data_IF_965677971330
#
_entry.id   IF_965677971330
#
_cell.length_a   1.000
_cell.length_b   1.000
_cell.length_c   1.000
_cell.angle_alpha   90.00
_cell.angle_beta   90.00
_cell.angle_gamma   90.00
#
_symmetry.space_group_name_H-M   'P 1'
#
loop_
_entity.id
_entity.type
_entity.pdbx_description
1 polymer ?
#
# COMPACT_ATOMS: atom_id res chain seq x y z
N UNK A 1 -24.73 -15.24 45.57
CA UNK A 1 -22.84 -15.20 44.84
C UNK A 1 -22.90 -15.88 43.42
N UNK A 2 -23.40 -17.15 42.82
CA UNK A 2 -22.85 -17.61 41.80
C UNK A 2 -23.46 -16.28 40.67
N UNK A 3 -24.20 -15.91 40.48
CA UNK A 3 -25.28 -14.71 39.56
C UNK A 3 -24.06 -13.59 38.93
N UNK A 4 -23.33 -13.26 40.20
CA UNK A 4 -22.13 -12.04 40.40
C UNK A 4 -20.68 -12.73 39.53
N UNK A 5 -20.83 -13.87 39.81
CA UNK A 5 -19.40 -14.69 39.33
C UNK A 5 -19.37 -15.06 37.89
N UNK A 6 -20.60 -15.91 37.40
CA UNK A 6 -20.90 -16.25 35.71
C UNK A 6 -21.02 -14.77 35.27
N UNK A 7 -21.74 -13.52 35.86
CA UNK A 7 -21.46 -12.16 35.23
C UNK A 7 -20.24 -11.39 34.29
N UNK A 8 -19.26 -11.67 35.90
CA UNK A 8 -17.89 -11.48 35.77
C UNK A 8 -16.92 -12.36 34.88
N UNK A 9 -16.96 -13.42 35.27
CA UNK A 9 -16.77 -14.16 34.18
C UNK A 9 -16.73 -14.62 32.41
N UNK A 10 -18.06 -14.22 32.57
CA UNK A 10 -18.25 -13.58 30.76
C UNK A 10 -17.92 -12.45 30.28
N UNK A 11 -17.34 -11.28 31.23
CA UNK A 11 -17.52 -9.82 30.72
C UNK A 11 -15.65 -10.22 30.48
N UNK A 12 -14.62 -10.68 31.58
CA UNK A 12 -13.00 -11.11 31.76
C UNK A 12 -13.25 -11.93 30.06
N UNK A 13 -13.58 -12.71 29.86
CA UNK A 13 -13.64 -13.75 28.50
C UNK A 13 -14.21 -13.01 27.23
N UNK A 14 -15.00 -11.81 27.44
CA UNK A 14 -15.18 -11.10 26.00
C UNK A 14 -14.05 -9.89 25.99
N UNK A 15 -13.36 -9.48 27.20
CA UNK A 15 -12.81 -8.34 27.32
C UNK A 15 -11.40 -8.58 26.37
N UNK A 16 -11.34 -8.00 25.59
CA UNK A 16 -9.64 -7.73 25.36
C UNK A 16 -8.25 -7.29 26.04
N UNK A 17 -7.53 -8.29 26.32
CA UNK A 17 -6.32 -7.99 27.13
C UNK A 17 -5.92 -6.54 27.95
N UNK A 18 -5.71 -6.14 26.88
CA UNK A 18 -5.85 -4.34 26.88
C UNK A 18 -6.57 -3.61 27.83
N UNK A 19 -7.99 -4.41 27.71
CA UNK A 19 -8.64 -3.32 28.30
C UNK A 19 -8.85 -4.22 29.86
N UNK A 20 -8.22 -5.35 30.20
CA UNK A 20 -8.07 -5.88 31.38
C UNK A 20 -6.72 -5.22 32.25
N UNK A 21 -5.77 -5.14 31.29
CA UNK A 21 -4.15 -4.88 32.24
C UNK A 21 -4.24 -2.92 32.01
N UNK A 22 -5.27 -2.02 31.40
CA UNK A 22 -5.79 -0.80 31.71
C UNK A 22 -6.63 -0.90 32.89
N UNK A 23 -7.79 -1.38 32.92
CA UNK A 23 -8.33 -1.68 34.51
C UNK A 23 -7.39 -1.99 35.50
N UNK A 24 -6.66 -2.68 35.67
CA UNK A 24 -5.76 -3.40 36.82
C UNK A 24 -4.57 -1.96 36.98
N UNK A 25 -3.84 -1.30 35.93
CA UNK A 25 -3.42 -0.48 36.04
C UNK A 25 -4.08 0.58 36.79
N UNK A 26 -5.41 1.01 36.08
CA UNK A 26 -6.17 2.02 36.72
C UNK A 26 -6.18 1.74 38.19
N UNK A 27 -7.19 0.83 38.65
CA UNK A 27 -6.57 0.29 39.95
C UNK A 27 -5.66 0.47 41.13
N UNK A 28 -4.70 -0.27 40.51
CA UNK A 28 -3.54 0.29 41.03
C UNK A 28 -3.04 1.46 41.28
N UNK A 29 -3.21 2.37 40.56
CA UNK A 29 -2.94 3.52 40.63
C UNK A 29 -3.88 4.63 41.76
N UNK A 30 -5.23 4.21 41.23
CA UNK A 30 -6.02 5.03 42.55
C UNK A 30 -6.17 4.51 43.50
N UNK A 31 -6.23 3.17 43.81
CA UNK A 31 -5.45 2.77 45.49
C UNK A 31 -4.44 3.34 45.80
N UNK A 32 -3.32 3.55 45.54
CA UNK A 32 -2.19 4.25 45.46
C UNK A 32 -2.47 5.40 45.97
N UNK A 33 -3.21 6.53 45.22
CA UNK A 33 -4.00 7.97 45.38
C UNK A 33 -4.62 7.48 47.00
N UNK A 34 -5.72 7.05 46.69
CA UNK A 34 -6.43 6.55 48.22
C UNK A 34 -5.69 6.74 49.47
N UNK A 35 -4.58 5.65 49.49
CA UNK A 35 -3.28 5.35 50.25
C UNK A 35 -2.75 6.87 50.68
N UNK A 36 -2.40 8.00 49.60
CA UNK A 36 -1.87 9.08 50.20
C UNK A 36 -2.56 10.28 51.22
N UNK A 37 -4.07 9.92 51.00
CA UNK A 37 -4.80 10.39 51.72
C UNK A 37 -5.12 10.07 53.41
N UNK A 38 -4.11 10.37 54.22
CA UNK A 38 -4.65 10.23 55.89
C UNK A 38 -6.20 10.09 56.05
N UNK A 39 -6.52 8.94 56.30
CA UNK A 39 -7.88 9.31 57.14
C UNK A 39 -8.02 8.74 58.51
N UNK A 40 -8.48 9.56 59.36
CA UNK A 40 -8.40 9.71 60.85
C UNK A 40 -9.78 8.09 61.38
N UNK A 41 -10.56 7.66 60.73
CA UNK A 41 -10.63 7.08 60.80
C UNK A 41 -11.25 5.61 59.93
N UNK A 42 -10.98 4.34 60.32
CA UNK A 42 -10.13 3.53 60.18
C UNK A 42 -11.70 2.69 58.81
N UNK A 43 -12.82 2.81 59.07
CA UNK A 43 -13.81 2.76 58.53
C UNK A 43 -13.75 3.24 57.20
N UNK A 44 -13.87 4.83 57.13
CA UNK A 44 -13.89 5.78 55.98
C UNK A 44 -12.54 5.16 55.20
N UNK A 45 -11.21 5.17 55.48
CA UNK A 45 -10.35 4.56 55.05
C UNK A 45 -10.70 2.95 54.28
N UNK A 46 -11.14 2.12 54.65
CA UNK A 46 -11.87 1.11 53.70
C UNK A 46 -12.72 1.40 53.22
N UNK A 47 -13.72 2.56 53.05
CA UNK A 47 -14.34 3.04 52.22
C UNK A 47 -14.06 3.68 51.28
N UNK A 48 -13.05 4.40 51.61
CA UNK A 48 -12.20 5.39 50.18
C UNK A 48 -11.28 4.49 49.48
N UNK A 49 -11.10 3.28 49.80
CA UNK A 49 -10.46 2.22 49.49
C UNK A 49 -11.05 1.50 48.49
N UNK A 50 -12.15 1.31 48.38
CA UNK A 50 -13.42 0.89 47.81
C UNK A 50 -13.76 1.22 46.56
N UNK A 51 -14.11 2.58 46.98
CA UNK A 51 -14.48 3.66 45.91
C UNK A 51 -13.72 4.01 45.12
N UNK A 52 -12.28 4.23 45.23
CA UNK A 52 -11.27 4.82 44.85
C UNK A 52 -11.07 3.41 43.46
N UNK A 53 -11.02 2.13 44.44
CA UNK A 53 -10.16 1.02 43.52
C UNK A 53 -11.75 0.67 42.07
N UNK A 54 -12.58 0.99 42.39
CA UNK A 54 -13.84 0.92 41.38
C UNK A 54 -13.81 2.34 40.51
N UNK A 55 -13.66 3.43 40.78
CA UNK A 55 -13.06 4.39 39.75
C UNK A 55 -12.06 4.37 39.14
N UNK A 56 -10.83 3.40 39.49
CA UNK A 56 -9.76 3.34 39.20
C UNK A 56 -9.95 2.24 38.33
N UNK A 57 -10.42 1.17 38.02
CA UNK A 57 -10.87 0.39 37.49
C UNK A 57 -11.78 0.88 36.05
N UNK A 58 -12.98 1.21 36.46
CA UNK A 58 -13.66 2.16 35.49
C UNK A 58 -12.81 3.13 34.67
N UNK A 59 -12.37 3.89 35.37
CA UNK A 59 -11.39 4.87 33.92
C UNK A 59 -10.72 3.96 33.60
N UNK A 60 -9.87 2.61 33.95
CA UNK A 60 -8.70 2.47 33.45
C UNK A 60 -9.03 1.35 32.21
N UNK A 61 -10.40 0.85 32.23
CA UNK A 61 -11.03 0.19 31.33
C UNK A 61 -11.19 1.16 30.07
N UNK A 62 -12.12 2.27 30.63
CA UNK A 62 -12.18 3.37 29.66
C UNK A 62 -11.12 3.77 28.47
N UNK A 63 -10.27 4.37 29.64
CA UNK A 63 -8.86 5.55 29.13
C UNK A 63 -8.02 4.46 28.48
N UNK A 64 -7.82 3.47 29.17
CA UNK A 64 -6.38 2.45 29.38
C UNK A 64 -5.67 2.72 27.64
N UNK A 65 -6.61 2.62 26.87
CA UNK A 65 -6.16 2.47 25.21
C UNK A 65 -5.27 4.03 24.98
N UNK A 66 -5.93 4.92 25.60
CA UNK A 66 -5.38 6.58 25.69
C UNK A 66 -4.14 6.76 26.18
N UNK A 67 -4.11 6.05 27.14
CA UNK A 67 -2.82 5.98 28.32
C UNK A 67 -2.01 5.17 27.79
N UNK A 68 -2.27 4.48 27.03
CA UNK A 68 -1.27 3.35 26.60
C UNK A 68 -0.11 4.17 25.15
N UNK A 69 -1.31 4.71 24.54
CA UNK A 69 -1.14 5.46 23.52
C UNK A 69 0.48 6.68 24.44
N UNK A 70 -0.09 7.29 25.22
CA UNK A 70 0.62 8.03 25.57
C UNK A 70 2.11 7.82 26.32
N UNK A 71 2.07 6.38 26.90
CA UNK A 71 3.10 5.92 27.52
C UNK A 71 4.47 5.18 26.36
N UNK A 72 4.23 5.37 25.02
CA UNK A 72 4.96 5.45 23.86
C UNK A 72 4.93 3.66 23.61
N UNK A 73 3.97 2.77 24.39
CA UNK A 73 3.36 1.73 23.90
C UNK A 73 3.35 1.71 22.68
N UNK A 74 3.79 0.90 21.63
CA UNK A 74 3.29 0.38 20.35
C UNK A 74 2.00 -0.48 20.79
N UNK A 75 1.10 -0.19 21.34
CA UNK A 75 -0.45 -1.01 21.75
C UNK A 75 -0.78 -1.18 20.87
N UNK A 76 -1.04 -2.15 19.99
CA UNK A 76 -1.66 -2.68 18.40
C UNK A 76 -0.61 -1.89 17.65
N UNK A 77 0.58 -2.82 16.77
CA UNK A 77 1.50 -2.52 15.92
C UNK A 77 0.02 -2.03 15.05
N UNK A 78 0.68 -0.72 13.89
CA UNK A 78 -0.32 0.13 13.15
C UNK A 78 -0.68 -1.26 11.98
N UNK A 79 -1.90 -1.37 12.37
CA UNK A 79 -2.72 -2.66 11.42
C UNK A 79 -1.90 -3.08 10.00
N UNK A 80 -0.88 -3.47 9.84
CA UNK A 80 -0.07 -3.22 8.68
C UNK A 80 -1.27 -3.69 7.32
N UNK A 81 -1.75 -2.62 6.60
CA UNK A 81 -2.57 -3.39 5.76
C UNK A 81 -1.84 -4.04 4.68
N UNK A 82 -2.02 -5.61 4.50
CA UNK A 82 -1.99 -6.50 3.47
C UNK A 82 -2.06 -6.04 2.47
N UNK A 83 -1.30 -6.10 1.43
CA UNK A 83 -1.44 -5.88 -0.32
C UNK A 83 -1.18 -7.38 -0.89
N UNK A 84 -2.17 -7.41 -1.24
CA UNK A 84 -2.38 -9.03 -2.12
C UNK A 84 -1.78 -8.53 -3.81
N UNK A 85 -0.99 -9.50 -4.02
CA UNK A 85 -0.58 -9.73 -5.40
C UNK A 85 -1.31 -10.54 -6.36
N UNK A 86 -1.12 -9.76 -7.34
CA UNK A 86 -2.10 -10.11 -8.88
C UNK A 86 -0.58 -10.89 -9.60
N UNK A 87 -1.60 -11.52 -10.23
CA UNK A 87 -0.30 -12.37 -11.53
C UNK A 87 0.31 -11.34 -12.60
N UNK A 88 -0.95 -10.57 -12.71
CA UNK A 88 -0.16 -9.49 -13.62
C UNK A 88 1.25 -8.31 -13.41
N UNK A 89 0.70 -8.13 -12.27
CA UNK A 89 1.97 -6.97 -11.39
C UNK A 89 3.42 -7.94 -11.17
N UNK A 90 3.16 -9.28 -10.83
CA UNK A 90 4.52 -10.20 -10.46
C UNK A 90 4.80 -11.00 -11.76
N UNK A 91 4.40 -11.28 -13.31
CA UNK A 91 4.88 -10.98 -14.50
C UNK A 91 5.63 -9.72 -15.01
N UNK A 92 4.87 -8.41 -14.96
CA UNK A 92 5.74 -7.07 -15.35
C UNK A 92 6.86 -6.87 -14.02
N UNK A 93 6.69 -7.47 -12.85
CA UNK A 93 8.39 -7.35 -11.97
C UNK A 93 8.80 -6.37 -11.88
N UNK A 94 7.88 -4.99 -11.75
CA UNK A 94 8.78 -3.70 -11.41
C UNK A 94 8.20 -3.67 -9.76
N UNK A 95 7.00 -4.20 -9.47
CA UNK A 95 7.07 -4.75 -8.05
C UNK A 95 8.13 -5.19 -7.21
N UNK A 96 8.76 -6.12 -7.26
CA UNK A 96 10.68 -6.01 -7.28
C UNK A 96 11.31 -4.68 -6.30
N UNK A 97 11.40 -4.43 -7.88
CA UNK A 97 12.02 -3.25 -7.53
C UNK A 97 11.43 -2.15 -6.44
N UNK A 98 10.04 -1.75 -6.45
CA UNK A 98 9.54 -0.86 -5.60
C UNK A 98 9.44 -1.48 -4.33
N UNK A 99 9.41 -2.78 -3.99
CA UNK A 99 10.16 -3.49 -2.81
C UNK A 99 11.40 -2.84 -2.25
N UNK A 100 12.13 -2.96 -2.96
CA UNK A 100 13.73 -2.61 -2.77
C UNK A 100 14.03 -1.28 -2.26
N UNK A 101 13.24 -0.43 -3.03
CA UNK A 101 12.94 1.30 -2.21
C UNK A 101 12.45 1.08 -0.76
N UNK A 102 11.41 0.50 -0.18
CA UNK A 102 11.00 0.70 1.11
C UNK A 102 9.88 1.31 0.74
N UNK A 103 9.90 2.27 -0.53
CA UNK A 103 8.12 2.41 -0.49
C UNK A 103 6.62 1.61 -0.41
N UNK A 104 6.98 0.63 -0.44
CA UNK A 104 5.91 -0.01 0.03
C UNK A 104 5.72 -0.57 1.26
N UNK A 105 5.00 -0.39 2.53
CA UNK A 105 4.92 -1.23 3.81
C UNK A 105 4.15 -2.15 3.79
N UNK A 106 4.42 -2.93 4.83
CA UNK A 106 3.67 -4.08 5.64
C UNK A 106 3.84 -5.07 4.74
N UNK A 107 2.58 -6.25 4.95
CA UNK A 107 3.08 -7.55 4.04
C UNK A 107 2.36 -7.75 2.72
N UNK A 108 3.23 -8.05 1.81
CA UNK A 108 2.91 -8.95 0.70
C UNK A 108 2.25 -10.25 0.64
N UNK A 109 1.06 -10.29 0.71
CA UNK A 109 0.58 -11.61 0.41
C UNK A 109 0.05 -12.39 -1.08
N UNK A 110 0.63 -13.38 -1.21
CA UNK A 110 0.36 -14.01 -2.27
C UNK A 110 -0.32 -15.14 -2.11
N UNK A 111 -1.75 -15.20 -2.52
CA UNK A 111 -2.97 -16.72 -2.35
C UNK A 111 -1.79 -17.84 -3.44
N UNK A 112 -2.35 -18.78 -2.40
CA UNK A 112 -1.71 -20.02 -3.62
C UNK A 112 -2.65 -20.13 -4.95
N UNK A 113 -4.03 -19.64 -4.77
CA UNK A 113 -4.27 -19.41 -6.19
C UNK A 113 -3.59 -18.83 -7.23
N UNK A 114 -2.86 -17.80 -7.08
CA UNK A 114 -1.90 -16.83 -8.05
C UNK A 114 -0.91 -17.38 -7.88
N UNK A 115 -0.35 -18.35 -7.32
CA UNK A 115 0.78 -19.40 -7.76
C UNK A 115 0.65 -20.55 -8.03
N UNK A 116 -0.66 -20.90 -8.13
CA UNK A 116 -1.01 -22.08 -9.42
C UNK A 116 -1.35 -21.23 -10.67
N UNK A 117 -1.99 -20.20 -10.77
CA UNK A 117 -2.14 -19.12 -12.02
C UNK A 117 -0.45 -19.49 -13.06
N UNK A 118 -0.12 -18.77 -11.83
CA UNK A 118 1.36 -18.56 -12.26
C UNK A 118 2.06 -19.60 -12.83
N UNK A 119 1.94 -20.26 -12.34
CA UNK A 119 2.39 -22.00 -12.41
C UNK A 119 1.90 -22.77 -14.17
N UNK A 120 0.85 -22.37 -14.42
CA UNK A 120 0.04 -22.76 -15.38
C UNK A 120 0.24 -22.08 -16.74
N UNK A 121 0.55 -20.73 -16.27
CA UNK A 121 1.33 -19.53 -17.23
C UNK A 121 2.89 -20.33 -17.59
N UNK A 122 3.37 -20.88 -16.91
CA UNK A 122 4.80 -21.37 -16.77
C UNK A 122 4.98 -22.40 -17.28
N UNK A 123 3.74 -23.65 -17.20
CA UNK A 123 3.86 -24.52 -18.62
C UNK A 123 3.10 -24.76 -19.51
N UNK A 124 2.81 -23.38 -19.94
CA UNK A 124 2.23 -23.05 -21.14
C UNK A 124 2.84 -24.01 -22.40
N UNK A 125 2.45 -24.29 -23.33
CA UNK A 125 2.64 -24.64 -24.59
C UNK A 125 3.30 -23.22 -25.55
N UNK A 126 2.75 -22.14 -25.09
CA UNK A 126 2.76 -20.81 -26.04
C UNK A 126 4.16 -20.68 -25.42
N UNK A 127 5.21 -20.19 -26.08
CA UNK A 127 6.78 -19.72 -25.62
C UNK A 127 6.84 -18.22 -24.68
N UNK A 128 5.88 -17.72 -25.63
CA UNK A 128 5.74 -16.21 -24.52
C UNK A 128 5.10 -16.55 -23.62
N UNK A 129 4.09 -17.19 -23.54
CA UNK A 129 3.22 -17.56 -21.92
C UNK A 129 4.26 -17.80 -21.22
N UNK A 130 4.77 -18.67 -21.12
CA UNK A 130 5.64 -19.96 -21.04
C UNK A 130 6.98 -18.80 -20.45
N UNK A 131 7.32 -17.78 -21.07
CA UNK A 131 8.67 -17.55 -20.98
C UNK A 131 7.81 -16.25 -19.21
N UNK A 132 6.90 -15.72 -19.47
CA UNK A 132 6.08 -14.66 -18.65
C UNK A 132 5.92 -15.31 -17.58
N UNK A 133 5.15 -16.47 -17.51
CA UNK A 133 5.02 -17.43 -16.32
C UNK A 133 6.57 -17.52 -15.34
N UNK A 134 7.65 -18.08 -16.48
CA UNK A 134 8.74 -18.59 -15.83
C UNK A 134 9.16 -17.28 -14.99
N UNK A 135 9.23 -16.21 -15.98
CA UNK A 135 10.04 -14.48 -15.01
C UNK A 135 9.46 -14.75 -14.05
N UNK A 136 7.53 -14.73 -13.58
CA UNK A 136 6.98 -14.39 -12.49
C UNK A 136 7.48 -14.70 -11.22
N UNK A 137 7.41 -16.37 -11.41
CA UNK A 137 8.20 -17.01 -10.64
C UNK A 137 9.60 -16.66 -10.16
N UNK A 138 10.69 -16.22 -11.07
CA UNK A 138 11.82 -15.66 -10.57
C UNK A 138 11.85 -13.84 -9.98
N UNK A 139 10.74 -13.19 -10.39
CA UNK A 139 10.32 -12.49 -9.99
C UNK A 139 10.01 -12.22 -8.25
N UNK A 140 9.41 -13.53 -7.81
CA UNK A 140 8.64 -13.84 -6.55
C UNK A 140 9.61 -14.11 -6.06
N UNK A 141 10.85 -15.23 -6.47
CA UNK A 141 11.91 -15.62 -5.65
C UNK A 141 13.24 -14.48 -5.28
N UNK A 142 13.21 -13.53 -6.12
CA UNK A 142 13.62 -12.65 -6.05
C UNK A 142 13.26 -11.38 -4.74
N UNK A 143 11.75 -11.08 -4.69
CA UNK A 143 11.23 -10.42 -3.88
C UNK A 143 11.06 -11.48 -2.11
N UNK A 144 11.01 -12.74 -2.10
CA UNK A 144 11.35 -12.92 -1.41
C UNK A 144 12.78 -13.36 -0.15
N UNK A 145 14.03 -13.10 -1.30
CA UNK A 145 14.94 -13.32 -0.85
C UNK A 145 15.54 -11.78 -0.60
N UNK A 146 14.92 -10.95 -0.95
CA UNK A 146 15.69 -9.59 -1.49
C UNK A 146 15.19 -8.49 -0.64
N UNK A 147 13.85 -8.60 -0.64
CA UNK A 147 12.84 -7.44 -0.10
C UNK A 147 12.97 -7.20 1.24
N UNK A 148 12.86 -5.88 1.88
CA UNK A 148 12.72 -5.79 2.85
C UNK A 148 11.48 -5.44 3.63
N UNK A 149 10.50 -5.80 2.35
CA UNK A 149 8.96 -5.90 2.62
C UNK A 149 8.80 -7.59 3.59
N UNK A 150 8.04 -8.08 3.99
CA UNK A 150 7.34 -9.41 5.11
C UNK A 150 7.09 -10.15 3.72
N UNK A 151 7.27 -10.90 3.19
CA UNK A 151 6.33 -12.06 2.01
C UNK A 151 5.38 -12.89 2.48
N UNK A 152 3.87 -13.10 3.17
CA UNK A 152 3.70 -14.46 3.35
C UNK A 152 2.64 -15.10 2.16
N UNK A 153 2.65 -16.72 2.34
CA UNK A 153 1.66 -17.27 1.26
C UNK A 153 0.70 -17.69 1.98
N UNK A 154 -0.40 -17.67 1.68
CA UNK A 154 -1.49 -17.58 1.95
C UNK A 154 -2.40 -18.98 1.07
N UNK A 155 -3.03 -20.10 2.44
CA UNK A 155 -3.73 -21.15 1.28
C UNK A 155 -5.02 -20.84 1.97
N UNK A 156 -5.57 -19.63 1.81
CA UNK A 156 -7.00 -19.23 1.44
C UNK A 156 -7.68 -19.26 0.09
N UNK A 157 -8.40 -20.35 0.20
CA UNK A 157 -9.42 -20.40 -1.25
C UNK A 157 -11.00 -20.42 -1.09
N UNK A 158 -11.24 -19.96 -2.15
CA UNK A 158 -12.80 -19.71 -2.29
C UNK A 158 -13.75 -20.64 -3.56
N UNK A 159 -13.83 -21.93 -3.21
CA UNK A 159 -14.22 -22.90 -4.13
C UNK A 159 -15.40 -23.00 -4.64
N UNK A 160 -16.08 -21.90 -4.42
CA UNK A 160 -17.37 -21.47 -5.45
C UNK A 160 -17.40 -20.54 -6.51
N UNK A 161 -15.63 -20.00 -6.44
CA UNK A 161 -15.84 -19.06 -7.41
C UNK A 161 -14.77 -19.71 -8.26
N UNK A 162 -14.85 -19.65 -9.55
CA UNK A 162 -14.01 -19.98 -10.38
C UNK A 162 -12.84 -18.96 -11.15
N UNK A 163 -13.58 -17.61 -10.85
CA UNK A 163 -12.81 -16.70 -11.61
C UNK A 163 -11.25 -16.27 -10.42
N UNK A 164 -10.43 -16.31 -10.94
CA UNK A 164 -9.40 -15.57 -9.84
C UNK A 164 -9.11 -14.59 -9.60
N UNK A 165 -9.81 -13.87 -10.60
CA UNK A 165 -9.98 -11.91 -10.05
C UNK A 165 -10.93 -12.00 -8.71
N UNK A 166 -11.83 -12.80 -9.32
CA UNK A 166 -13.15 -12.44 -7.99
C UNK A 166 -12.50 -12.90 -6.48
N UNK A 167 -11.61 -14.46 -6.65
CA UNK A 167 -11.12 -14.57 -4.99
C UNK A 167 -10.40 -13.47 -4.61
N UNK A 168 -9.33 -13.04 -5.85
CA UNK A 168 -8.47 -12.70 -5.21
C UNK A 168 -9.26 -10.95 -4.43
N UNK A 169 -10.12 -10.29 -4.82
CA UNK A 169 -11.08 -8.90 -4.56
C UNK A 169 -11.71 -9.78 -2.99
N UNK A 170 -12.32 -11.23 -3.06
CA UNK A 170 -13.06 -11.58 -1.48
C UNK A 170 -11.99 -11.61 -0.99
N UNK A 171 -10.62 -12.31 -1.15
CA UNK A 171 -9.67 -12.40 -0.07
C UNK A 171 -9.03 -11.00 0.15
N UNK A 172 -8.84 -9.83 -0.29
CA UNK A 172 -8.54 -8.48 -0.39
C UNK A 172 -9.83 -8.28 1.21
N UNK A 173 -11.08 -8.29 0.65
CA UNK A 173 -12.13 -7.90 1.45
C UNK A 173 -12.37 -8.25 3.11
N UNK A 174 -11.51 -9.41 3.06
CA UNK A 174 -11.71 -10.50 3.78
C UNK A 174 -10.56 -10.02 4.82
N UNK A 175 -9.53 -10.05 4.23
CA UNK A 175 -8.16 -9.45 5.23
C UNK A 175 -8.45 -7.87 5.16
N UNK A 176 -8.99 -6.63 4.61
CA UNK A 176 -8.81 -5.67 4.75
C UNK A 176 -7.99 -5.40 4.10
N UNK A 177 -7.36 -6.07 3.29
CA UNK A 177 -6.08 -5.35 2.38
C UNK A 177 -6.07 -4.60 0.98
N UNK A 178 -5.52 -4.50 0.25
CA UNK A 178 -5.02 -3.70 -0.62
C UNK A 178 -4.91 -4.96 -1.84
N UNK A 179 -5.20 -4.32 -3.20
CA UNK A 179 -4.66 -5.39 -4.17
C UNK A 179 -3.72 -4.47 -5.02
N UNK A 180 -2.06 -5.32 -5.18
CA UNK A 180 -1.22 -4.78 -6.62
C UNK A 180 -1.96 -5.11 -7.42
N UNK A 181 -2.32 -4.48 -8.53
CA UNK A 181 -2.28 -4.66 -10.24
C UNK A 181 -2.36 -4.05 -11.06
N UNK A 182 -1.92 -4.17 -12.60
CA UNK A 182 -2.29 -3.81 -13.57
C UNK A 182 -2.73 -3.79 -14.51
N UNK A 183 -3.61 -5.13 -14.37
CA UNK A 183 -5.14 -5.12 -14.76
C UNK A 183 -6.31 -4.28 -14.75
N UNK A 184 -6.45 -3.49 -15.63
CA UNK A 184 -7.64 -2.59 -15.87
C UNK A 184 -9.03 -3.16 -15.33
N UNK A 185 -9.43 -4.32 -15.95
CA UNK A 185 -10.56 -5.19 -15.45
C UNK A 185 -10.58 -5.20 -13.58
N UNK A 186 -9.71 -5.48 -13.22
CA UNK A 186 -9.30 -6.15 -11.76
C UNK A 186 -9.44 -4.54 -11.00
N UNK A 187 -8.81 -3.86 -11.56
CA UNK A 187 -8.55 -2.56 -10.97
C UNK A 187 -10.40 -1.94 -11.00
N UNK A 188 -10.55 -1.56 -11.85
CA UNK A 188 -11.85 -1.25 -11.86
C UNK A 188 -13.30 -1.88 -10.73
N UNK A 189 -13.21 -3.35 -10.81
CA UNK A 189 -13.93 -4.23 -9.99
C UNK A 189 -13.95 -3.87 -8.53
N UNK A 190 -12.01 -4.03 -7.88
CA UNK A 190 -12.21 -3.72 -6.90
C UNK A 190 -12.48 -2.57 -6.20
N UNK A 191 -12.26 -1.41 -7.29
CA UNK A 191 -12.46 0.04 -6.83
C UNK A 191 -13.97 0.19 -7.02
N UNK A 192 -14.79 -0.31 -7.45
CA UNK A 192 -16.10 -0.33 -7.46
C UNK A 192 -16.68 -1.38 -6.08
N UNK A 193 -15.87 -2.20 -5.38
CA UNK A 193 -16.26 -3.21 -4.13
C UNK A 193 -15.62 -1.85 -3.05
N UNK A 194 -14.87 -1.04 -3.25
CA UNK A 194 -14.80 0.01 -1.79
C UNK A 194 -13.25 -1.21 -1.77
N UNK A 195 -12.27 -1.49 -2.66
CA UNK A 195 -11.22 -2.25 -2.02
C UNK A 195 -10.01 -1.24 -2.54
N UNK A 196 -8.81 -0.78 -2.01
CA UNK A 196 -7.67 -0.05 -2.34
C UNK A 196 -7.06 -0.89 -3.30
N UNK A 197 -6.86 -0.34 -4.47
CA UNK A 197 -5.92 -0.84 -5.64
C UNK A 197 -4.34 0.52 -5.28
N UNK A 198 -3.46 -0.76 -6.13
CA UNK A 198 -2.02 0.21 -6.09
C UNK A 198 -1.58 -0.46 -7.75
N UNK A 199 -2.06 0.70 -8.24
CA UNK A 199 -1.32 0.50 -9.45
C UNK A 199 0.26 0.48 -10.24
N UNK A 200 1.14 -0.45 -10.42
CA UNK A 200 2.33 0.12 -10.52
C UNK A 200 2.36 1.22 -11.96
N UNK A 201 1.55 0.92 -12.91
CA UNK A 201 1.36 1.95 -14.41
C UNK A 201 1.17 3.25 -14.03
N UNK A 202 -0.03 3.83 -12.88
CA UNK A 202 -0.12 4.92 -12.13
C UNK A 202 0.87 5.43 -11.84
N UNK A 203 1.17 4.56 -10.63
CA UNK A 203 2.93 5.00 -9.83
C UNK A 203 3.99 5.47 -10.56
N UNK A 204 4.07 4.72 -11.62
CA UNK A 204 5.19 4.92 -12.61
C UNK A 204 4.67 6.28 -13.71
N UNK A 205 3.59 6.77 -13.80
CA UNK A 205 3.09 7.69 -14.92
C UNK A 205 3.43 8.87 -13.69
N UNK A 206 2.71 9.08 -12.58
CA UNK A 206 2.77 10.21 -11.54
C UNK A 206 4.27 9.70 -10.79
N UNK A 207 5.28 9.16 -11.07
CA UNK A 207 6.65 9.98 -10.91
C UNK A 207 7.59 10.30 -12.34
N UNK A 208 7.07 10.07 -13.32
CA UNK A 208 7.43 10.29 -14.65
C UNK A 208 8.06 12.45 -14.23
N UNK A 209 9.20 12.54 -14.73
CA UNK A 209 9.22 14.19 -14.73
C UNK A 209 8.50 15.07 -15.22
N UNK A 210 7.72 16.03 -14.16
CA UNK A 210 7.30 17.46 -14.92
C UNK A 210 7.95 18.54 -15.61
N UNK A 211 8.09 18.52 -16.83
CA UNK A 211 8.44 19.47 -17.54
C UNK A 211 8.23 20.31 -17.43
N UNK A 212 8.42 21.60 -17.61
CA UNK A 212 7.23 22.88 -17.55
C UNK A 212 8.08 23.73 -18.86
N UNK A 213 6.90 24.80 -19.16
CA UNK A 213 7.26 25.56 -20.14
C UNK A 213 8.27 26.33 -19.82
N UNK A 214 9.14 27.18 -20.45
CA UNK A 214 10.59 27.83 -20.26
C UNK A 214 11.76 26.71 -20.19
N UNK A 215 11.38 25.59 -19.58
CA UNK A 215 12.68 24.72 -19.49
C UNK A 215 13.22 24.60 -20.80
N UNK A 216 14.66 23.64 -20.92
CA UNK A 216 15.26 23.18 -22.01
C UNK A 216 15.95 21.87 -21.73
N UNK A 217 15.37 21.10 -22.69
CA UNK A 217 15.34 19.58 -22.45
C UNK A 217 16.00 19.24 -23.73
N UNK A 218 17.20 18.20 -23.88
CA UNK A 218 18.23 17.39 -25.07
C UNK A 218 17.67 16.44 -25.33
N UNK A 219 17.06 16.22 -27.17
CA UNK A 219 16.31 15.16 -27.73
C UNK A 219 17.34 15.19 -28.84
N UNK A 220 16.82 13.74 -29.45
CA UNK A 220 17.20 13.72 -30.53
C UNK A 220 15.72 13.64 -31.78
N UNK A 221 16.01 14.49 -32.73
CA UNK A 221 14.70 14.25 -33.95
C UNK A 221 15.18 13.12 -34.34
N UNK A 222 14.32 12.58 -34.32
CA UNK A 222 13.96 10.87 -34.85
C UNK A 222 12.93 10.98 -36.26
N UNK A 223 11.91 11.73 -36.30
CA UNK A 223 11.17 11.37 -37.06
C UNK A 223 10.38 12.99 -37.88
N UNK A 224 9.68 12.89 -38.83
CA UNK A 224 8.88 13.87 -39.08
C UNK A 224 7.40 14.41 -38.08
N UNK A 225 7.54 15.20 -37.99
CA UNK A 225 6.10 15.68 -37.22
C UNK A 225 4.37 15.46 -37.97
N UNK A 226 3.23 15.82 -37.37
CA UNK A 226 2.01 15.83 -38.42
C UNK A 226 1.68 17.22 -38.82
N UNK A 227 2.56 18.07 -38.78
CA UNK A 227 2.11 19.74 -39.69
C UNK A 227 4.26 19.94 -40.23
N UNK A 228 3.40 20.89 -40.43
CA UNK A 228 4.57 20.99 -42.22
C UNK A 228 5.75 21.44 -40.85
N UNK A 229 7.11 21.10 -41.42
CA UNK A 229 8.05 21.67 -40.47
C UNK A 229 8.46 21.45 -39.12
N UNK A 230 7.58 20.19 -38.46
CA UNK A 230 7.55 19.61 -37.48
C UNK A 230 8.61 18.46 -37.34
N UNK A 231 9.23 18.61 -36.31
CA UNK A 231 10.19 16.97 -36.08
C UNK A 231 9.66 16.41 -34.68
N UNK A 232 9.47 15.14 -34.29
CA UNK A 232 9.29 14.49 -33.32
C UNK A 232 10.54 13.68 -33.22
N UNK A 233 10.41 14.01 -31.62
CA UNK A 233 11.70 13.26 -30.52
C UNK A 233 10.90 12.37 -29.47
N UNK A 234 11.90 11.81 -28.68
CA UNK A 234 11.34 11.09 -27.39
C UNK A 234 12.29 11.34 -26.45
N UNK A 235 12.18 11.51 -24.58
CA UNK A 235 12.73 11.33 -23.92
C UNK A 235 12.98 10.14 -23.48
N UNK A 236 13.65 9.86 -22.34
CA UNK A 236 14.17 8.55 -22.22
C UNK A 236 13.01 7.53 -21.98
N UNK A 237 12.17 8.42 -20.98
CA UNK A 237 10.82 7.87 -20.51
C UNK A 237 9.83 7.74 -21.52
N UNK A 238 10.14 7.81 -22.88
CA UNK A 238 8.98 7.95 -23.82
C UNK A 238 8.11 8.15 -24.24
N UNK A 239 8.44 9.80 -23.50
CA UNK A 239 7.33 10.98 -23.53
C UNK A 239 7.78 11.50 -25.15
N UNK A 240 6.85 11.70 -25.84
CA UNK A 240 6.77 12.52 -27.46
C UNK A 240 6.98 13.58 -26.58
N UNK A 241 7.94 13.86 -28.10
CA UNK A 241 8.32 15.94 -28.03
C UNK A 241 8.34 16.61 -29.31
N UNK A 242 7.39 17.52 -29.70
CA UNK A 242 6.85 17.91 -30.90
C UNK A 242 8.12 18.71 -30.73
N UNK A 243 8.98 19.24 -31.92
CA UNK A 243 9.46 20.55 -32.56
C UNK A 243 9.45 21.25 -33.31
N UNK A 244 8.92 22.52 -32.54
CA UNK A 244 8.84 23.65 -34.21
C UNK A 244 10.05 23.25 -35.10
N UNK A 245 10.11 23.59 -36.34
CA UNK A 245 10.90 23.85 -37.11
C UNK A 245 12.38 22.73 -37.22
N UNK A 246 11.71 21.65 -36.35
CA UNK A 246 12.03 20.02 -36.45
C UNK A 246 12.64 19.20 -37.42
N UNK A 247 12.02 19.29 -38.41
CA UNK A 247 12.20 18.74 -39.64
C UNK A 247 13.48 19.33 -40.10
N UNK A 248 13.98 20.22 -40.33
CA UNK A 248 15.49 20.15 -40.84
C UNK A 248 16.58 19.83 -39.98
N UNK A 249 16.41 19.00 -38.75
CA UNK A 249 16.91 18.54 -37.62
C UNK A 249 16.94 17.20 -37.76
N UNK A 250 16.34 16.46 -38.35
CA UNK A 250 15.99 15.20 -38.19
C UNK A 250 17.31 14.23 -38.25
N UNK A 251 17.79 13.27 -37.49
CA UNK A 251 18.37 12.71 -36.94
C UNK A 251 19.53 13.46 -35.74
N UNK A 252 19.58 14.48 -35.77
CA UNK A 252 20.47 15.80 -34.74
C UNK A 252 20.17 15.83 -33.48
N UNK A 253 20.80 15.92 -32.53
CA UNK A 253 20.61 15.85 -31.02
C UNK A 253 21.05 17.03 -30.81
N UNK A 254 19.58 17.81 -30.44
CA UNK A 254 19.82 19.57 -29.81
C UNK A 254 18.81 19.34 -28.34
N UNK A 255 19.14 20.88 -27.83
CA UNK A 255 18.62 21.58 -27.01
C UNK A 255 17.29 22.01 -27.27
N UNK A 256 16.28 21.83 -26.98
CA UNK A 256 14.97 22.23 -27.19
C UNK A 256 14.39 23.00 -25.77
N UNK A 257 14.11 24.22 -25.98
CA UNK A 257 13.07 24.85 -24.77
C UNK A 257 11.11 24.72 -25.07
N UNK A 258 11.04 24.23 -24.23
CA UNK A 258 9.70 23.88 -23.88
C UNK A 258 8.46 25.43 -24.21
N UNK A 259 7.58 25.14 -25.22
CA UNK A 259 6.74 25.85 -24.99
C UNK A 259 5.33 25.89 -23.95
N UNK A 260 5.07 24.40 -24.46
CA UNK A 260 3.73 23.98 -23.89
C UNK A 260 3.96 22.37 -23.61
N UNK A 261 2.75 21.63 -22.60
CA UNK A 261 2.86 20.64 -22.21
C UNK A 261 1.36 20.32 -22.12
N UNK A 262 1.36 19.15 -23.18
CA UNK A 262 -0.44 18.72 -23.36
C UNK A 262 -0.62 17.55 -22.96
N UNK A 263 -1.80 17.00 -21.48
CA UNK A 263 -1.83 15.88 -20.85
C UNK A 263 -2.98 15.35 -22.01
N UNK A 264 -2.90 14.33 -22.94
CA UNK A 264 -3.59 13.60 -23.30
C UNK A 264 -4.45 11.94 -22.53
N UNK A 265 -5.63 11.22 -22.82
CA UNK A 265 -5.68 9.98 -22.65
C UNK A 265 -4.45 8.88 -22.89
N UNK A 266 -3.72 9.00 -24.05
CA UNK A 266 -2.77 8.78 -24.78
C UNK A 266 -1.87 8.69 -24.16
N UNK A 267 -1.48 9.92 -23.17
CA UNK A 267 0.42 10.32 -22.57
C UNK A 267 0.40 11.16 -22.96
N UNK A 268 1.47 12.25 -22.20
CA UNK A 268 2.22 13.53 -22.02
C UNK A 268 2.22 13.63 -23.62
N UNK A 269 2.58 15.11 -24.17
CA UNK A 269 2.91 15.57 -25.21
C UNK A 269 3.86 16.89 -24.73
N UNK A 270 4.88 16.76 -25.32
CA UNK A 270 5.50 18.23 -25.11
C UNK A 270 6.06 18.95 -26.53
N UNK A 271 5.51 20.21 -26.51
CA UNK A 271 5.57 20.69 -27.63
C UNK A 271 6.97 22.12 -27.79
N UNK A 272 7.93 22.25 -28.40
CA UNK A 272 8.90 22.37 -27.78
C UNK A 272 9.84 23.68 -29.14
N UNK A 273 10.62 23.98 -29.28
CA UNK A 273 11.28 24.82 -30.35
C UNK A 273 12.96 24.75 -30.28
N UNK A 274 13.74 24.76 -31.14
CA UNK A 274 14.91 24.82 -31.17
C UNK A 274 15.69 25.85 -29.95
N UNK A 275 16.55 25.94 -29.11
CA UNK A 275 17.37 26.87 -28.33
C UNK A 275 17.93 27.41 -29.71
N UNK A 276 17.73 28.84 -29.71
CA UNK A 276 18.61 29.28 -30.53
C UNK A 276 19.68 29.56 -30.28
N UNK A 277 20.91 29.59 -30.76
CA UNK A 277 22.36 29.47 -30.84
C UNK A 277 22.75 30.82 -30.39
N UNK A 278 22.81 31.17 -29.42
CA UNK A 278 23.70 32.77 -29.43
C UNK A 278 24.66 32.85 -29.96
#
# INVERSE_FOLDING_TARGET
MGLVAILVERWVARASVQTLLGGIGGMIVFLLLAKAIPMRNPRLDFLLLIVMGYIGLVVGTKKGREVALLLGEKVGGRKEVPKLLDTSSIIDGRIADVCETGFLEGPLVIPQFILRELQQIADSTDPLRRNRGRRGLDILNKIQKQSLVEVRVVDEDFPKMKDVDSKLVELAKKMGGKIITNDYNLNKIAELQGIGVLNINLLSNALKPVVLPGETIHIQIIREGKEPDQGVGYLDDGTMVVVEEGKRLIGKELDVVVTSVLQTTAGRMIFGRPKEVA
#
